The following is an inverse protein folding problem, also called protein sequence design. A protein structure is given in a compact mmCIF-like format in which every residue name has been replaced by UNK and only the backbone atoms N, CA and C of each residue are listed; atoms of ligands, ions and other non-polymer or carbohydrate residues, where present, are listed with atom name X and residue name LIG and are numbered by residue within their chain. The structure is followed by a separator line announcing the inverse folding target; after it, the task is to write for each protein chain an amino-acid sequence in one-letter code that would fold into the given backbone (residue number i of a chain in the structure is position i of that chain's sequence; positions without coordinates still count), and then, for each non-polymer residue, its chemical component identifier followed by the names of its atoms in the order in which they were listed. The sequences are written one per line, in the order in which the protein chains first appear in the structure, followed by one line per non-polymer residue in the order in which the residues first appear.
data_IF_778501965201
#
_entry.id   IF_778501965201
#
_cell.length_a   1.000
_cell.length_b   1.000
_cell.length_c   1.000
_cell.angle_alpha   90.00
_cell.angle_beta   90.00
_cell.angle_gamma   90.00
#
_symmetry.space_group_name_H-M   'P 1'
#
loop_
_entity.id
_entity.type
_entity.pdbx_description
1 polymer ?
#
# COMPACT_ATOMS: atom_id res chain seq x y z
N UNK A 1 11.74 22.59 -5.08
CA UNK A 1 11.96 21.32 -6.36
C UNK A 1 11.12 21.56 -7.14
N UNK A 2 11.34 21.41 -8.53
CA UNK A 2 10.97 21.01 -9.69
C UNK A 2 10.33 19.72 -9.76
N UNK A 3 9.35 19.30 -10.48
CA UNK A 3 9.00 17.47 -10.50
C UNK A 3 7.86 17.61 -12.11
N UNK A 4 8.47 17.01 -13.16
CA UNK A 4 8.05 16.78 -14.48
C UNK A 4 7.56 15.16 -14.34
N UNK A 5 6.35 14.77 -14.79
CA UNK A 5 5.83 13.64 -14.55
C UNK A 5 4.89 13.43 -16.28
N UNK A 6 5.40 12.28 -16.79
CA UNK A 6 4.68 12.07 -18.02
C UNK A 6 3.99 10.55 -17.55
N UNK A 7 2.67 9.56 -18.12
CA UNK A 7 2.34 8.36 -17.97
C UNK A 7 1.32 8.33 -18.93
N UNK A 8 1.27 6.88 -19.83
CA UNK A 8 0.70 6.30 -20.50
C UNK A 8 0.42 5.40 -20.15
N UNK A 9 -1.21 5.38 -20.05
CA UNK A 9 -2.25 3.88 -19.54
C UNK A 9 -3.19 3.66 -20.68
N UNK A 10 -3.39 2.04 -20.76
CA UNK A 10 -3.86 1.42 -21.88
C UNK A 10 -4.62 0.54 -21.02
N UNK A 11 -5.56 0.03 -21.62
CA UNK A 11 -6.98 -1.07 -20.64
C UNK A 11 -7.50 -2.06 -22.05
N UNK A 12 -7.17 -3.09 -21.61
CA UNK A 12 -8.07 -3.40 -22.80
C UNK A 12 -8.43 -5.09 -22.00
N UNK A 13 -10.00 -5.29 -22.68
CA UNK A 13 -10.87 -6.66 -21.40
C UNK A 13 -11.39 -7.21 -22.45
N UNK A 14 -11.52 -8.74 -22.72
CA UNK A 14 -12.73 -9.11 -23.28
C UNK A 14 -13.50 -10.39 -22.63
N UNK A 15 -14.61 -10.52 -22.90
CA UNK A 15 -15.43 -11.62 -22.12
C UNK A 15 -16.21 -12.29 -23.21
N UNK A 16 -16.00 -13.71 -23.03
CA UNK A 16 -16.08 -14.46 -23.83
C UNK A 16 -17.56 -15.64 -22.93
N UNK A 17 -18.92 -15.60 -23.16
CA UNK A 17 -20.02 -16.10 -23.23
C UNK A 17 -19.67 -17.28 -23.41
N UNK A 18 -19.04 -18.16 -23.07
CA UNK A 18 -19.17 -20.14 -23.57
C UNK A 18 -20.64 -20.69 -23.58
N UNK A 19 -21.06 -20.63 -22.32
CA UNK A 19 -22.59 -20.81 -22.23
C UNK A 19 -23.43 -20.06 -21.36
N UNK A 20 -24.63 -20.26 -21.38
CA UNK A 20 -25.54 -19.39 -20.75
C UNK A 20 -24.86 -19.19 -19.64
N UNK A 21 -24.55 -20.47 -18.58
CA UNK A 21 -24.16 -20.42 -17.29
C UNK A 21 -22.95 -19.81 -17.24
N UNK A 22 -21.27 -20.19 -18.19
CA UNK A 22 -20.28 -19.92 -18.21
C UNK A 22 -19.84 -18.62 -18.59
N UNK A 23 -18.89 -17.75 -17.73
CA UNK A 23 -18.59 -16.42 -18.38
C UNK A 23 -16.73 -16.77 -18.15
N UNK A 24 -16.21 -16.54 -19.42
CA UNK A 24 -14.46 -16.57 -19.12
C UNK A 24 -13.98 -14.86 -19.87
N UNK A 25 -13.82 -13.90 -18.69
CA UNK A 25 -13.30 -12.72 -19.09
C UNK A 25 -11.78 -12.69 -18.82
N UNK A 26 -11.08 -12.06 -19.67
CA UNK A 26 -9.59 -11.61 -19.87
C UNK A 26 -9.65 -9.86 -19.27
N UNK A 27 -8.51 -9.77 -18.80
CA UNK A 27 -8.30 -8.35 -18.87
C UNK A 27 -6.66 -7.83 -18.91
N UNK A 28 -6.12 -7.09 -19.46
CA UNK A 28 -4.75 -6.54 -19.59
C UNK A 28 -4.53 -5.09 -19.26
N UNK A 29 -4.21 -4.41 -18.19
CA UNK A 29 -3.68 -3.08 -18.10
C UNK A 29 -2.00 -2.79 -17.86
N UNK A 30 -2.05 -2.25 -18.70
CA UNK A 30 -0.60 -1.65 -19.01
C UNK A 30 -0.30 0.07 -18.55
N UNK A 31 0.63 0.05 -17.93
CA UNK A 31 0.88 1.51 -17.62
C UNK A 31 2.54 1.67 -17.61
N UNK A 32 2.98 2.94 -18.35
CA UNK A 32 4.64 3.12 -18.14
C UNK A 32 4.26 4.64 -18.35
N UNK A 33 5.53 5.25 -17.56
CA UNK A 33 5.31 6.65 -17.14
C UNK A 33 6.76 6.90 -16.51
N UNK A 34 7.47 8.11 -16.89
CA UNK A 34 8.68 8.38 -16.63
C UNK A 34 8.28 10.00 -16.02
N UNK A 35 9.59 10.24 -15.27
CA UNK A 35 9.82 11.84 -14.54
C UNK A 35 10.72 12.49 -14.08
N UNK A 36 11.46 13.17 -14.17
CA UNK A 36 12.55 14.24 -13.55
C UNK A 36 11.96 15.02 -12.64
N UNK A 37 12.81 15.34 -11.39
CA UNK A 37 12.92 15.39 -10.52
C UNK A 37 14.59 16.79 -10.07
N UNK A 38 14.22 17.58 -9.97
CA UNK A 38 15.21 18.52 -9.46
C UNK A 38 15.22 19.22 -7.59
N UNK A 39 16.07 19.41 -7.15
CA UNK A 39 15.88 20.20 -6.10
C UNK A 39 17.30 20.34 -5.10
N UNK A 40 16.79 21.56 -4.56
CA UNK A 40 17.76 22.35 -3.94
C UNK A 40 17.74 22.38 -2.69
N UNK A 41 18.71 21.96 -1.66
CA UNK A 41 18.47 22.17 0.00
C UNK A 41 19.77 22.63 -0.05
N UNK A 42 19.37 23.86 0.90
CA UNK A 42 20.45 24.70 1.74
C UNK A 42 20.06 24.16 2.85
N UNK A 43 21.40 23.91 4.01
CA UNK A 43 22.00 23.72 5.28
C UNK A 43 22.33 24.66 5.54
N UNK A 44 22.07 25.30 7.17
CA UNK A 44 22.99 25.95 7.86
C UNK A 44 23.27 25.70 8.97
N UNK A 45 24.79 25.36 9.43
CA UNK A 45 24.98 24.42 11.06
C UNK A 45 24.85 25.25 11.65
N UNK A 46 24.63 25.65 13.18
CA UNK A 46 24.72 26.52 13.99
C UNK A 46 25.14 26.08 15.23
N UNK A 47 26.03 26.36 16.01
CA UNK A 47 26.74 26.13 17.60
C UNK A 47 25.59 26.39 18.41
N UNK A 48 25.57 26.37 19.68
CA UNK A 48 24.37 26.40 20.81
C UNK A 48 24.32 28.05 21.08
N UNK A 49 25.22 28.48 20.40
CA UNK A 49 25.66 30.17 20.87
C UNK A 49 24.26 30.77 19.59
N UNK A 50 24.24 29.75 18.72
CA UNK A 50 23.43 30.51 17.09
C UNK A 50 24.65 30.87 16.07
N UNK A 51 25.59 30.58 16.23
CA UNK A 51 26.87 30.61 15.38
C UNK A 51 26.98 29.85 13.91
N UNK A 52 27.06 30.53 12.95
CA UNK A 52 27.10 29.84 11.78
C UNK A 52 28.27 28.65 11.49
N UNK A 53 28.86 27.43 11.72
CA UNK A 53 29.88 26.34 12.13
C UNK A 53 30.09 26.42 10.51
N UNK A 54 29.38 25.86 8.97
CA UNK A 54 29.47 25.86 8.27
C UNK A 54 27.81 26.07 7.43
N UNK A 55 28.10 26.15 6.17
CA UNK A 55 26.71 26.31 5.00
C UNK A 55 27.30 25.10 4.33
N UNK A 56 25.91 24.52 3.67
CA UNK A 56 25.93 23.13 2.70
C UNK A 56 24.96 23.72 1.65
N UNK A 57 24.98 23.68 0.29
CA UNK A 57 24.34 23.28 -0.79
C UNK A 57 24.22 22.36 -0.70
N UNK A 58 23.25 21.25 -1.19
CA UNK A 58 23.05 19.97 -2.23
C UNK A 58 22.21 20.00 -3.26
N UNK A 59 22.49 19.84 -4.46
CA UNK A 59 21.84 19.86 -5.50
C UNK A 59 21.57 18.38 -5.36
N UNK A 60 20.06 18.28 -5.77
CA UNK A 60 19.57 16.53 -6.16
C UNK A 60 19.05 16.89 -7.81
N UNK A 61 19.05 16.06 -9.09
CA UNK A 61 19.04 15.41 -10.07
C UNK A 61 18.37 14.04 -10.13
N UNK A 62 17.53 14.22 -10.49
CA UNK A 62 17.17 12.53 -10.52
C UNK A 62 15.70 12.37 -11.46
N UNK A 63 15.89 11.63 -12.26
CA UNK A 63 15.00 10.74 -12.95
C UNK A 63 14.61 9.45 -12.99
N UNK A 64 13.34 9.16 -13.18
CA UNK A 64 12.72 7.71 -13.21
C UNK A 64 11.91 6.99 -14.33
N UNK A 65 11.60 6.07 -14.38
CA UNK A 65 10.97 5.46 -15.39
C UNK A 65 9.95 4.48 -14.60
N UNK A 66 9.11 3.99 -14.85
CA UNK A 66 7.89 3.28 -14.28
C UNK A 66 7.12 2.23 -15.33
N UNK A 67 7.46 0.96 -15.03
CA UNK A 67 6.45 0.40 -15.85
C UNK A 67 5.66 -1.01 -15.69
N UNK A 68 3.86 -1.33 -15.61
CA UNK A 68 3.94 -1.73 -14.55
C UNK A 68 2.73 -2.88 -16.16
N UNK A 69 2.32 -4.29 -15.50
CA UNK A 69 1.38 -4.45 -16.15
C UNK A 69 0.57 -5.57 -14.95
N UNK A 70 -0.70 -5.17 -15.64
CA UNK A 70 -1.72 -6.29 -14.97
C UNK A 70 -2.23 -7.41 -16.27
N UNK A 71 -2.11 -8.56 -15.32
CA UNK A 71 -3.17 -9.73 -16.46
C UNK A 71 -4.07 -10.20 -15.56
N UNK A 72 -5.35 -10.45 -15.90
CA UNK A 72 -6.66 -11.29 -15.32
C UNK A 72 -7.27 -11.89 -15.61
N UNK A 73 -7.42 -13.66 -15.44
CA UNK A 73 -8.37 -13.82 -15.71
C UNK A 73 -9.76 -14.00 -14.58
N UNK A 74 -10.57 -13.76 -15.25
CA UNK A 74 -12.01 -14.54 -14.22
C UNK A 74 -12.64 -15.76 -15.32
N UNK A 75 -13.63 -16.64 -14.71
CA UNK A 75 -14.02 -17.39 -14.92
C UNK A 75 -15.38 -17.48 -13.74
N UNK A 76 -16.70 -16.94 -14.41
CA UNK A 76 -17.61 -17.29 -13.58
C UNK A 76 -18.65 -18.59 -14.03
N UNK A 77 -19.22 -19.40 -12.98
CA UNK A 77 -20.23 -20.36 -13.59
C UNK A 77 -21.15 -19.96 -12.85
N UNK A 78 -22.58 -20.25 -13.03
CA UNK A 78 -23.63 -19.96 -12.44
C UNK A 78 -24.41 -21.42 -12.40
N UNK A 79 -23.83 -21.91 -11.29
CA UNK A 79 -25.34 -23.03 -10.74
C UNK A 79 -26.21 -22.98 -10.95
N UNK A 80 -27.06 -21.99 -11.11
CA UNK A 80 -28.87 -21.63 -10.63
C UNK A 80 -28.83 -20.16 -11.09
N UNK A 81 -29.90 -19.63 -10.87
CA UNK A 81 -30.11 -18.30 -10.92
C UNK A 81 -29.72 -17.74 -9.73
N UNK A 82 -29.78 -18.54 -8.91
CA UNK A 82 -29.39 -17.88 -6.85
C UNK A 82 -27.66 -18.27 -6.35
N UNK A 83 -26.97 -19.42 -7.36
CA UNK A 83 -25.49 -19.85 -7.11
C UNK A 83 -25.19 -19.40 -8.32
N UNK A 84 -23.88 -19.01 -7.61
CA UNK A 84 -22.21 -19.23 -8.57
C UNK A 84 -21.21 -19.52 -7.78
N UNK A 85 -20.09 -20.04 -8.63
CA UNK A 85 -18.57 -19.26 -8.30
C UNK A 85 -18.31 -18.64 -9.66
N UNK A 86 -17.02 -17.46 -8.67
CA UNK A 86 -16.45 -16.78 -9.34
C UNK A 86 -14.65 -16.93 -9.44
N UNK A 87 -13.97 -17.43 -10.14
CA UNK A 87 -12.65 -18.03 -10.14
C UNK A 87 -11.83 -16.94 -10.52
N UNK A 88 -10.59 -16.42 -9.99
CA UNK A 88 -9.80 -15.29 -10.50
C UNK A 88 -8.63 -15.55 -10.07
N UNK A 89 -7.24 -15.50 -11.34
CA UNK A 89 -6.24 -15.64 -11.24
C UNK A 89 -5.77 -14.32 -11.40
N UNK A 90 -4.76 -13.27 -10.87
CA UNK A 90 -4.10 -12.59 -11.58
C UNK A 90 -2.64 -12.12 -11.08
N UNK A 91 -1.64 -11.95 -12.44
CA UNK A 91 -0.62 -11.20 -11.97
C UNK A 91 -0.14 -10.01 -12.21
N UNK A 92 -0.01 -9.10 -11.08
CA UNK A 92 0.87 -7.79 -11.34
C UNK A 92 2.18 -7.73 -11.07
N UNK A 93 2.47 -6.96 -12.34
CA UNK A 93 4.35 -6.78 -12.03
C UNK A 93 4.67 -5.16 -12.48
N UNK A 94 5.16 -4.72 -11.44
CA UNK A 94 5.60 -3.11 -11.68
C UNK A 94 6.90 -3.40 -12.15
N UNK A 95 8.12 -2.66 -12.81
CA UNK A 95 9.64 -2.27 -12.30
C UNK A 95 9.34 -0.73 -12.20
N UNK A 96 10.41 0.06 -11.24
CA UNK A 96 10.95 1.13 -11.16
C UNK A 96 12.41 1.11 -11.28
N UNK A 97 12.62 1.59 -12.23
CA UNK A 97 14.10 2.39 -12.78
C UNK A 97 14.50 3.55 -12.34
N UNK A 98 15.53 4.03 -11.53
CA UNK A 98 15.66 5.16 -10.79
C UNK A 98 17.29 6.09 -10.99
N UNK A 99 17.68 7.02 -11.25
CA UNK A 99 18.88 7.27 -10.82
C UNK A 99 18.88 8.47 -10.36
N UNK A 100 19.55 9.13 -9.13
CA UNK A 100 19.99 9.88 -8.50
C UNK A 100 21.31 10.70 -8.34
N UNK A 101 20.89 11.54 -8.74
CA UNK A 101 22.77 12.74 -9.14
C UNK A 101 22.93 13.47 -7.77
N UNK A 102 23.80 13.35 -6.94
CA UNK A 102 23.58 14.40 -5.96
C UNK A 102 25.06 14.93 -5.75
N UNK A 103 24.96 16.53 -6.21
CA UNK A 103 26.51 17.37 -5.47
C UNK A 103 25.97 17.98 -4.22
N UNK A 104 27.07 17.80 -3.69
CA UNK A 104 27.05 18.71 -2.77
C UNK A 104 28.19 19.42 -2.13
N UNK A 105 28.16 20.82 -1.79
CA UNK A 105 29.40 21.76 -1.75
C UNK A 105 29.35 22.64 -0.33
N UNK A 106 30.37 22.23 0.48
CA UNK A 106 30.63 22.94 2.15
C UNK A 106 31.77 23.74 2.47
N UNK A 107 30.94 25.23 3.01
CA UNK A 107 31.96 25.72 3.62
C UNK A 107 31.69 26.12 4.86
N UNK A 108 33.01 25.98 5.16
CA UNK A 108 33.15 26.11 6.84
C UNK A 108 33.45 28.02 7.54
N UNK A 109 33.40 28.17 8.15
CA UNK A 109 33.36 29.20 8.88
C UNK A 109 34.67 29.53 9.33
N UNK A 110 35.15 28.35 9.77
CA UNK A 110 36.83 28.20 10.21
C UNK A 110 37.71 28.41 8.77
N UNK A 111 38.30 29.21 8.08
CA UNK A 111 39.18 28.38 7.27
C UNK A 111 40.00 27.55 6.82
N UNK A 112 40.94 27.47 8.01
CA UNK A 112 41.25 26.09 8.76
C UNK A 112 40.66 24.85 8.06
N UNK A 113 39.67 24.97 8.31
CA UNK A 113 38.95 23.49 7.85
C UNK A 113 38.20 23.74 6.15
N UNK A 114 38.66 22.87 5.34
CA UNK A 114 38.38 22.49 3.97
C UNK A 114 37.49 21.20 3.94
N UNK A 115 36.66 21.18 3.03
CA UNK A 115 35.74 20.18 2.42
C UNK A 115 35.54 19.86 1.26
N UNK A 116 36.01 18.73 1.11
CA UNK A 116 35.85 18.19 -0.29
C UNK A 116 34.65 18.52 -0.84
N UNK A 117 34.11 18.54 -1.88
CA UNK A 117 32.82 18.41 -2.49
C UNK A 117 32.84 16.84 -2.64
N UNK A 118 31.46 16.56 -2.69
CA UNK A 118 30.70 15.26 -2.77
C UNK A 118 29.74 15.33 -3.99
N UNK A 119 30.49 13.96 -4.35
CA UNK A 119 29.53 14.09 -5.64
C UNK A 119 29.18 12.18 -5.56
N UNK A 120 28.04 12.08 -5.88
CA UNK A 120 27.11 10.69 -5.38
C UNK A 120 26.07 10.47 -6.47
N UNK A 121 26.05 9.17 -6.97
CA UNK A 121 24.91 8.72 -7.86
C UNK A 121 24.58 7.84 -6.96
N UNK A 122 23.20 7.65 -7.27
CA UNK A 122 22.63 6.59 -6.68
C UNK A 122 21.35 5.82 -7.86
N UNK A 123 21.33 4.72 -8.05
CA UNK A 123 20.97 3.67 -9.03
C UNK A 123 20.11 2.46 -8.32
N UNK A 124 18.63 2.50 -8.88
CA UNK A 124 18.02 1.75 -7.66
C UNK A 124 17.05 0.63 -9.19
N UNK A 125 16.72 -0.18 -9.16
CA UNK A 125 16.05 -1.29 -10.30
C UNK A 125 15.05 -2.00 -9.18
N UNK A 126 13.80 -1.47 -8.86
CA UNK A 126 13.26 -1.86 -8.28
C UNK A 126 12.33 -2.59 -8.67
N UNK A 127 11.89 -4.19 -8.34
CA UNK A 127 10.79 -5.26 -9.20
C UNK A 127 9.78 -5.79 -7.97
N UNK A 128 8.33 -5.53 -8.28
CA UNK A 128 7.41 -6.06 -7.92
C UNK A 128 6.92 -7.16 -8.54
N UNK A 129 6.06 -8.43 -8.17
CA UNK A 129 5.77 -9.06 -8.56
C UNK A 129 4.85 -9.84 -7.70
N UNK A 130 3.60 -9.77 -8.33
CA UNK A 130 2.00 -9.90 -7.13
C UNK A 130 0.89 -11.29 -7.71
N UNK A 131 1.13 -12.53 -8.06
CA UNK A 131 -0.01 -13.27 -8.24
C UNK A 131 -0.97 -12.80 -7.02
N UNK A 132 -2.13 -13.35 -7.76
CA UNK A 132 -3.52 -13.22 -6.33
C UNK A 132 -4.26 -14.50 -7.43
N UNK A 133 -4.56 -15.22 -6.50
CA UNK A 133 -5.83 -16.34 -6.89
C UNK A 133 -7.01 -16.04 -5.87
N UNK A 134 -8.18 -16.06 -6.38
CA UNK A 134 -9.58 -16.19 -5.51
C UNK A 134 -10.77 -17.18 -6.11
N UNK A 135 -11.29 -17.26 -5.25
CA UNK A 135 -12.73 -18.24 -5.20
C UNK A 135 -13.37 -18.09 -4.51
N UNK A 136 -14.70 -17.26 -5.12
CA UNK A 136 -15.91 -16.92 -4.15
C UNK A 136 -17.61 -17.66 -4.60
N UNK A 137 -17.72 -18.45 -3.82
CA UNK A 137 -18.86 -18.80 -3.99
C UNK A 137 -19.87 -18.23 -3.31
N UNK A 138 -21.17 -17.77 -4.26
CA UNK A 138 -22.58 -16.89 -3.65
C UNK A 138 -23.41 -18.12 -3.88
N UNK A 139 -24.73 -18.02 -2.93
CA UNK A 139 -25.47 -18.69 -3.03
C UNK A 139 -26.82 -18.21 -1.94
N UNK A 140 -27.58 -17.44 -3.08
CA UNK A 140 -28.93 -16.97 -2.68
C UNK A 140 -30.37 -18.14 -1.96
N UNK A 141 -29.88 -18.03 -0.69
CA UNK A 141 -30.54 -19.33 -0.15
C UNK A 141 -32.17 -19.69 -0.17
N UNK A 142 -32.89 -17.88 0.02
CA UNK A 142 -33.82 -17.13 -0.49
C UNK A 142 -34.26 -15.77 -0.68
N UNK A 143 -34.94 -15.15 -0.63
CA UNK A 143 -35.00 -13.87 -0.47
C UNK A 143 -34.68 -13.12 0.34
N UNK A 144 -34.85 -13.63 1.33
CA UNK A 144 -34.67 -13.08 2.68
C UNK A 144 -32.82 -13.26 3.08
N UNK A 145 -32.64 -14.34 2.71
CA UNK A 145 -30.84 -14.84 3.31
C UNK A 145 -29.95 -15.17 1.66
N UNK A 146 -28.69 -15.05 2.10
CA UNK A 146 -27.68 -14.91 1.43
C UNK A 146 -26.21 -15.71 2.00
N UNK A 147 -25.76 -16.29 1.44
CA UNK A 147 -24.35 -16.97 1.86
C UNK A 147 -23.10 -16.74 1.14
N UNK A 148 -21.89 -16.10 1.17
CA UNK A 148 -20.69 -15.87 0.85
C UNK A 148 -20.08 -16.62 1.41
N UNK A 149 -18.91 -17.62 0.74
CA UNK A 149 -17.45 -18.12 1.12
C UNK A 149 -16.95 -17.93 -0.12
N UNK A 150 -15.18 -18.04 0.32
CA UNK A 150 -14.35 -17.25 -0.59
C UNK A 150 -12.86 -18.04 0.44
N UNK A 151 -11.99 -18.12 -0.92
CA UNK A 151 -10.77 -17.85 -0.63
C UNK A 151 -9.95 -16.89 -1.29
N UNK A 152 -9.09 -16.30 -0.87
CA UNK A 152 -7.81 -15.59 -1.55
C UNK A 152 -6.61 -15.70 -0.99
N UNK A 153 -5.85 -15.97 -1.88
CA UNK A 153 -4.26 -15.99 -2.01
C UNK A 153 -3.41 -14.52 -2.54
N UNK A 154 -2.62 -14.43 -1.72
CA UNK A 154 -1.45 -13.33 -2.48
C UNK A 154 0.01 -13.45 -1.69
N UNK A 155 0.70 -13.65 -3.43
CA UNK A 155 1.82 -14.31 -3.29
C UNK A 155 2.65 -12.96 -3.86
N UNK A 156 3.24 -11.89 -2.82
CA UNK A 156 4.40 -10.86 -3.58
C UNK A 156 5.78 -11.31 -3.58
N UNK A 157 6.61 -10.82 -4.59
CA UNK A 157 8.05 -11.29 -4.11
C UNK A 157 8.43 -9.62 -4.82
N UNK A 158 8.85 -9.01 -4.01
CA UNK A 158 9.80 -7.70 -4.11
C UNK A 158 11.16 -7.44 -4.07
N UNK A 159 12.04 -6.92 -4.96
CA UNK A 159 13.35 -6.89 -5.11
C UNK A 159 14.21 -5.34 -4.95
N UNK A 160 14.49 -4.92 -4.28
CA UNK A 160 14.94 -3.31 -4.01
C UNK A 160 16.30 -3.13 -3.83
N UNK A 161 17.00 -3.16 -4.94
CA UNK A 161 18.70 -3.25 -4.81
C UNK A 161 18.83 -1.26 -5.25
N UNK A 162 19.96 -1.04 -4.39
CA UNK A 162 20.63 0.40 -3.96
C UNK A 162 22.13 0.42 -4.46
N UNK A 163 22.37 0.65 -5.39
CA UNK A 163 23.76 1.00 -5.95
C UNK A 163 24.48 2.59 -5.66
N UNK A 164 25.39 2.63 -5.26
CA UNK A 164 25.33 3.77 -4.79
C UNK A 164 27.06 4.14 -5.37
N UNK A 165 27.73 5.41 -5.93
CA UNK A 165 28.74 5.83 -6.66
C UNK A 165 29.06 7.12 -5.24
N UNK A 166 30.10 7.16 -5.17
CA UNK A 166 30.76 8.32 -4.60
C UNK A 166 31.95 8.77 -4.82
N UNK A 167 32.26 10.12 -5.07
CA UNK A 167 33.47 10.73 -5.81
C UNK A 167 33.83 11.96 -5.34
N UNK A 168 34.67 12.98 -5.44
CA UNK A 168 35.24 14.17 -5.18
C UNK A 168 34.90 15.65 -6.50
N UNK A 169 34.49 14.48 -7.87
CA UNK A 169 34.94 14.81 -9.15
C UNK A 169 33.72 13.86 -9.43
N UNK A 170 33.31 14.74 -10.95
CA UNK A 170 32.65 13.77 -11.84
C UNK A 170 33.25 12.64 -12.52
N UNK A 171 34.05 12.75 -12.31
CA UNK A 171 34.82 12.15 -12.99
C UNK A 171 36.16 10.76 -12.30
N UNK A 172 36.06 10.94 -10.66
CA UNK A 172 36.31 10.69 -9.75
C UNK A 172 34.97 9.55 -8.70
N UNK A 173 34.40 9.63 -9.83
CA UNK A 173 32.96 8.52 -8.80
C UNK A 173 33.27 7.08 -9.25
N UNK A 174 33.33 6.45 -8.06
CA UNK A 174 33.42 5.26 -7.45
C UNK A 174 32.08 4.21 -7.11
N UNK A 175 32.27 2.81 -7.03
CA UNK A 175 31.27 2.27 -6.63
C UNK A 175 31.50 2.22 -4.87
N UNK A 176 30.62 2.62 -4.13
CA UNK A 176 30.94 2.56 -2.68
C UNK A 176 29.88 1.45 -1.89
N UNK A 177 30.74 0.46 -2.00
CA UNK A 177 30.27 -1.14 -1.39
C UNK A 177 29.23 -0.65 -0.17
N UNK A 178 29.95 -0.05 0.52
CA UNK A 178 29.49 0.56 2.08
C UNK A 178 28.03 0.98 2.00
N UNK A 179 27.50 1.73 0.35
CA UNK A 179 26.56 2.23 0.53
C UNK A 179 25.65 1.25 -0.35
N UNK A 180 25.89 -0.11 -0.74
CA UNK A 180 25.41 -0.66 -1.35
C UNK A 180 23.84 -1.44 -0.22
N UNK A 181 23.15 -2.08 -1.05
CA UNK A 181 22.02 -2.73 -0.79
C UNK A 181 20.81 -3.16 -1.59
N UNK A 182 20.70 -4.68 -1.24
CA UNK A 182 19.29 -4.94 -1.87
C UNK A 182 19.01 -5.75 -0.85
N UNK A 183 17.42 -5.08 -1.05
CA UNK A 183 16.08 -5.68 -0.22
C UNK A 183 15.45 -6.83 -0.72
N UNK A 184 15.15 -7.55 -0.35
CA UNK A 184 14.27 -8.80 -0.66
C UNK A 184 13.34 -8.65 0.61
N UNK A 185 11.67 -8.47 -0.31
CA UNK A 185 10.42 -9.08 0.39
C UNK A 185 9.71 -9.78 -0.09
N UNK A 186 9.38 -10.65 0.87
CA UNK A 186 8.31 -11.58 0.47
C UNK A 186 7.24 -11.72 1.09
N UNK A 187 5.92 -12.09 0.51
CA UNK A 187 5.19 -12.55 1.81
C UNK A 187 3.85 -13.47 0.93
N UNK A 188 3.60 -14.16 1.97
CA UNK A 188 2.47 -15.05 1.12
C UNK A 188 1.30 -14.53 1.94
N UNK A 189 -0.03 -14.38 1.78
CA UNK A 189 -1.08 -14.30 2.20
C UNK A 189 -2.30 -15.32 2.13
N UNK A 190 -2.81 -16.07 3.17
CA UNK A 190 -3.70 -17.03 2.60
C UNK A 190 -5.12 -16.63 3.12
N UNK A 191 -6.07 -16.73 2.76
CA UNK A 191 -7.25 -16.01 3.77
C UNK A 191 -8.40 -17.63 3.36
N UNK A 192 -9.72 -17.35 4.21
CA UNK A 192 -10.39 -17.72 3.92
C UNK A 192 -11.42 -17.04 4.58
N UNK A 193 -12.91 -16.67 4.11
CA UNK A 193 -13.93 -16.48 4.67
C UNK A 193 -15.27 -16.81 4.42
N UNK A 194 -16.10 -16.06 5.08
CA UNK A 194 -17.60 -16.72 5.11
C UNK A 194 -18.52 -15.36 5.31
N UNK A 195 -19.20 -15.05 4.71
CA UNK A 195 -20.52 -14.00 5.43
C UNK A 195 -21.62 -14.76 5.44
N UNK A 196 -22.86 -14.69 6.16
CA UNK A 196 -24.05 -14.66 5.89
C UNK A 196 -25.22 -13.75 6.55
N UNK A 197 -25.84 -12.74 5.09
CA UNK A 197 -26.81 -12.15 5.48
C UNK A 197 -28.05 -12.47 5.23
N UNK A 198 -28.96 -11.51 5.91
CA UNK A 198 -30.07 -11.53 5.70
C UNK A 198 -31.32 -10.34 5.94
N UNK A 199 -32.70 -10.39 5.98
CA UNK A 199 -33.46 -9.51 5.86
C UNK A 199 -34.73 -9.94 6.91
N UNK A 200 -35.14 -9.77 7.74
CA UNK A 200 -36.24 -9.90 8.57
C UNK A 200 -37.19 -8.57 8.55
N UNK A 201 -38.65 -8.75 8.07
CA UNK A 201 -39.37 -7.49 8.14
C UNK A 201 -38.41 -6.02 7.89
N UNK A 202 -38.10 -5.46 8.54
CA UNK A 202 -37.70 -3.94 8.80
C UNK A 202 -35.92 -4.07 8.94
N UNK A 203 -35.60 -5.53 9.61
CA UNK A 203 -34.18 -5.50 10.00
C UNK A 203 -33.35 -6.08 8.85
N UNK A 204 -32.48 -5.43 8.28
CA UNK A 204 -31.21 -6.48 7.66
C UNK A 204 -30.04 -6.61 8.18
N UNK A 205 -29.43 -7.81 8.10
CA UNK A 205 -28.41 -7.71 9.17
C UNK A 205 -27.23 -9.09 7.83
N UNK A 206 -26.16 -8.74 8.18
CA UNK A 206 -24.99 -9.61 7.51
C UNK A 206 -23.80 -9.67 8.57
N UNK A 207 -23.17 -10.91 8.94
CA UNK A 207 -22.17 -11.00 9.76
C UNK A 207 -21.44 -12.02 9.21
N UNK A 208 -19.58 -11.85 8.97
CA UNK A 208 -18.66 -12.67 8.29
C UNK A 208 -17.72 -12.46 9.28
N UNK A 209 -16.92 -13.34 9.01
CA UNK A 209 -15.83 -14.06 9.74
C UNK A 209 -14.84 -14.09 8.61
N UNK A 210 -13.66 -13.69 8.43
CA UNK A 210 -12.49 -14.14 7.76
C UNK A 210 -11.32 -14.70 8.93
N UNK A 211 -10.54 -16.02 8.28
CA UNK A 211 -9.21 -15.85 8.74
C UNK A 211 -7.93 -15.66 7.99
N UNK A 212 -6.93 -15.34 8.52
CA UNK A 212 -6.38 -15.12 7.55
C UNK A 212 -4.81 -15.35 7.99
N UNK A 213 -3.70 -16.31 7.37
CA UNK A 213 -2.73 -17.05 7.66
C UNK A 213 -1.81 -15.73 6.48
N UNK A 214 -0.61 -15.14 7.11
CA UNK A 214 -0.17 -14.59 7.12
C UNK A 214 1.78 -14.42 6.87
N UNK A 215 2.95 -14.56 5.90
CA UNK A 215 3.93 -15.28 6.24
C UNK A 215 4.97 -14.21 5.58
N UNK A 216 5.72 -13.82 6.39
CA UNK A 216 6.59 -12.94 5.33
C UNK A 216 7.95 -12.88 6.03
N UNK A 217 9.05 -12.80 4.49
CA UNK A 217 10.35 -13.32 4.43
C UNK A 217 10.91 -11.93 4.02
N UNK A 218 12.05 -10.94 4.99
CA UNK A 218 13.02 -10.42 4.30
C UNK A 218 14.17 -10.37 4.57
N UNK A 219 15.25 -10.10 3.78
CA UNK A 219 16.77 -10.36 3.78
C UNK A 219 16.87 -8.80 3.23
N UNK A 220 17.77 -7.91 3.82
CA UNK A 220 18.90 -6.51 3.31
C UNK A 220 20.14 -7.62 3.26
N UNK A 221 20.62 -7.46 1.75
CA UNK A 221 21.96 -7.62 1.77
C UNK A 221 22.97 -7.00 1.53
N UNK A 222 23.91 -6.31 2.27
CA UNK A 222 25.55 -5.38 1.62
C UNK A 222 25.52 -6.09 0.82
N UNK A 223 27.06 -5.31 0.34
CA UNK A 223 27.94 -5.96 -1.10
C UNK A 223 28.58 -7.29 -0.96
N UNK A 224 29.04 -7.41 0.51
CA UNK A 224 29.77 -8.81 0.71
C UNK A 224 28.42 -9.82 0.24
N UNK A 225 27.57 -9.57 1.19
CA UNK A 225 26.45 -10.73 1.62
C UNK A 225 25.67 -11.19 -0.50
N UNK A 226 25.73 -9.76 -1.07
CA UNK A 226 25.59 -10.33 -2.19
C UNK A 226 26.78 -10.72 -3.32
N UNK A 227 27.83 -10.88 -3.10
CA UNK A 227 28.60 -10.89 -4.38
C UNK A 227 29.88 -11.43 -3.62
N UNK A 228 30.07 -11.26 -2.40
CA UNK A 228 31.83 -12.59 -1.89
C UNK A 228 31.02 -13.35 -0.98
N UNK A 229 29.70 -13.84 -0.84
CA UNK A 229 29.46 -15.44 -0.20
C UNK A 229 29.33 -14.65 1.37
N UNK A 230 29.58 -13.71 1.94
CA UNK A 230 29.19 -14.00 2.93
C UNK A 230 27.70 -13.74 3.74
N UNK A 231 27.94 -14.91 5.01
CA UNK A 231 26.34 -14.88 5.32
C UNK A 231 24.86 -14.06 5.78
N UNK A 232 24.02 -14.30 5.19
CA UNK A 232 23.06 -13.12 5.49
C UNK A 232 21.80 -13.81 6.50
N UNK A 233 21.79 -12.80 7.21
CA UNK A 233 19.88 -13.17 8.10
C UNK A 233 18.72 -13.13 7.31
N UNK A 234 18.17 -14.10 7.61
CA UNK A 234 16.46 -13.73 6.99
C UNK A 234 15.55 -14.09 8.32
N UNK A 235 14.84 -12.43 8.08
CA UNK A 235 13.62 -12.29 9.17
C UNK A 235 12.83 -12.83 8.81
N UNK A 236 12.12 -13.86 9.07
CA UNK A 236 11.08 -14.76 8.63
C UNK A 236 9.61 -14.61 9.97
N UNK A 237 8.64 -13.91 9.54
CA UNK A 237 7.36 -13.91 10.63
C UNK A 237 6.04 -14.63 9.99
N UNK A 238 5.60 -15.13 10.74
CA UNK A 238 4.12 -15.78 10.32
C UNK A 238 2.88 -15.36 11.61
N UNK A 239 1.78 -15.11 10.99
CA UNK A 239 0.34 -14.92 11.80
C UNK A 239 -0.47 -15.26 11.25
N UNK A 240 -1.60 -16.14 12.21
CA UNK A 240 -2.96 -16.32 11.89
C UNK A 240 -3.50 -15.58 12.60
N UNK A 241 -4.73 -14.58 12.37
CA UNK A 241 -5.47 -14.06 12.73
C UNK A 241 -7.36 -13.95 12.16
N UNK A 242 -7.71 -14.05 13.33
CA UNK A 242 -9.30 -13.86 12.98
C UNK A 242 -10.15 -12.38 12.66
N UNK A 243 -11.07 -11.81 11.46
CA UNK A 243 -11.03 -10.76 11.56
C UNK A 243 -12.90 -10.80 11.51
N UNK A 244 -13.50 -10.64 12.40
CA UNK A 244 -15.21 -10.51 12.44
C UNK A 244 -15.84 -9.10 11.75
N UNK A 245 -16.88 -9.14 11.42
CA UNK A 245 -17.60 -8.04 10.84
C UNK A 245 -19.02 -8.37 10.85
N UNK A 246 -19.47 -7.45 11.29
CA UNK A 246 -21.48 -7.76 11.22
C UNK A 246 -21.65 -5.96 11.16
N UNK A 247 -23.13 -6.05 10.23
CA UNK A 247 -23.62 -5.04 9.41
C UNK A 247 -24.55 -5.32 10.09
N UNK A 248 -25.72 -4.15 10.48
CA UNK A 248 -27.17 -4.32 11.11
C UNK A 248 -27.39 -3.00 10.98
N UNK A 249 -29.17 -3.10 9.68
CA UNK A 249 -29.61 -2.23 9.23
C UNK A 249 -31.22 -2.08 10.06
N UNK A 250 -31.95 -1.19 10.45
CA UNK A 250 -32.90 -0.89 10.58
C UNK A 250 -33.63 -0.06 9.66
N UNK A 251 -34.55 -0.40 9.34
CA UNK A 251 -35.75 0.59 8.20
C UNK A 251 -36.67 1.38 9.21
N UNK A 252 -37.00 2.33 9.19
CA UNK A 252 -37.56 3.35 9.92
C UNK A 252 -38.50 4.12 9.17
N UNK A 253 -40.23 4.57 9.67
CA UNK A 253 -40.51 4.81 9.16
C UNK A 253 -40.16 6.25 8.10
N UNK A 254 -40.63 6.44 7.41
CA UNK A 254 -40.93 8.05 6.04
C UNK A 254 -39.23 7.86 5.37
N UNK A 255 -39.01 6.67 5.13
CA UNK A 255 -37.32 6.59 4.58
C UNK A 255 -36.28 6.39 5.19
N UNK A 256 -36.33 6.47 6.25
CA UNK A 256 -35.58 6.64 7.55
C UNK A 256 -34.76 4.89 7.27
N UNK A 257 -33.55 5.03 7.36
CA UNK A 257 -32.61 4.21 8.07
C UNK A 257 -31.24 4.06 9.00
N UNK A 258 -31.19 3.37 10.29
CA UNK A 258 -30.50 3.21 10.78
C UNK A 258 -29.69 2.31 10.64
N UNK A 259 -28.29 2.13 10.76
CA UNK A 259 -27.45 1.51 10.34
C UNK A 259 -26.22 1.05 11.74
N UNK A 260 -25.81 -0.12 11.93
CA UNK A 260 -24.50 -0.46 12.88
C UNK A 260 -23.51 -1.05 12.17
N UNK A 261 -22.49 -0.61 12.08
CA UNK A 261 -21.33 -1.12 11.61
C UNK A 261 -20.04 -1.88 12.47
N UNK A 262 -19.83 -2.88 12.39
CA UNK A 262 -18.41 -3.48 13.13
C UNK A 262 -17.68 -3.76 12.43
N UNK A 263 -16.17 -3.43 12.08
CA UNK A 263 -15.03 -3.98 11.60
C UNK A 263 -13.95 -4.46 12.64
N UNK A 264 -13.42 -5.36 12.11
CA UNK A 264 -12.15 -5.81 12.61
C UNK A 264 -10.85 -5.50 11.21
N UNK A 265 -9.84 -4.39 11.17
CA UNK A 265 -8.90 -4.41 10.01
C UNK A 265 -7.64 -4.59 10.98
N UNK A 266 -6.59 -4.79 9.48
CA UNK A 266 -5.28 -5.23 9.77
C UNK A 266 -4.89 -4.33 9.10
N UNK A 267 -3.73 -3.63 9.29
CA UNK A 267 -2.36 -2.72 8.61
C UNK A 267 -1.01 -3.44 8.95
N UNK A 268 -0.58 -3.92 7.44
CA UNK A 268 0.79 -4.62 7.64
C UNK A 268 1.82 -3.46 6.93
N UNK A 269 2.98 -3.58 7.86
CA UNK A 269 4.32 -2.62 7.56
C UNK A 269 4.35 -3.35 6.14
N UNK A 270 4.58 -1.76 5.04
CA UNK A 270 5.13 -2.40 3.96
C UNK A 270 6.64 -2.39 4.06
N UNK A 271 7.03 -2.70 2.55
CA UNK A 271 8.65 -3.51 2.62
C UNK A 271 9.65 -2.50 2.90
N UNK A 272 9.39 -0.77 3.11
CA UNK A 272 10.68 -0.01 3.50
C UNK A 272 10.68 0.28 4.24
N UNK A 273 9.11 -0.17 5.46
CA UNK A 273 9.20 0.09 6.79
C UNK A 273 10.17 -1.28 7.73
N UNK A 274 10.17 -2.38 7.00
CA UNK A 274 11.11 -4.00 7.19
C UNK A 274 12.36 -3.44 6.79
N UNK A 275 12.91 -2.72 5.87
CA UNK A 275 14.35 -2.49 5.58
C UNK A 275 14.67 -1.77 6.69
N UNK A 276 16.24 -2.53 6.83
CA UNK A 276 16.97 -2.43 8.13
C UNK A 276 18.23 -1.54 7.13
N UNK A 277 18.27 -1.29 6.06
CA UNK A 277 19.59 -0.13 5.66
C UNK A 277 19.44 1.42 5.82
N UNK A 278 20.30 1.65 5.96
CA UNK A 278 20.44 3.29 6.79
C UNK A 278 20.49 4.16 5.21
N UNK A 279 19.36 4.37 4.94
CA UNK A 279 19.27 5.29 4.14
C UNK A 279 20.08 6.86 4.34
N UNK A 280 21.43 7.16 3.65
CA UNK A 280 22.08 7.84 3.96
C UNK A 280 22.13 9.21 3.00
N UNK A 281 21.10 8.89 1.83
CA UNK A 281 20.75 10.06 1.11
C UNK A 281 20.98 11.39 1.28
N UNK A 282 20.77 11.73 2.45
CA UNK A 282 20.95 13.31 2.91
C UNK A 282 21.88 12.94 4.42
N UNK A 283 23.44 12.93 4.70
CA UNK A 283 24.02 12.73 5.62
C UNK A 283 23.00 13.78 7.14
N UNK A 284 22.66 14.32 7.11
CA UNK A 284 21.67 15.06 8.08
C UNK A 284 20.21 14.96 8.23
N UNK A 285 19.55 13.51 7.73
CA UNK A 285 18.44 13.18 7.85
C UNK A 285 19.00 11.26 7.58
N UNK A 286 19.32 10.24 8.35
CA UNK A 286 19.41 8.92 8.52
C UNK A 286 17.67 8.33 8.60
N UNK A 287 17.96 7.92 7.79
CA UNK A 287 16.10 6.75 8.06
C UNK A 287 16.48 5.16 7.82
N UNK A 288 15.80 4.89 8.61
CA UNK A 288 16.11 2.89 8.17
C UNK A 288 14.50 2.92 8.75
N UNK A 289 14.50 1.12 8.61
CA UNK A 289 12.85 0.54 9.27
C UNK A 289 13.63 -0.40 10.30
N UNK A 290 12.40 -0.89 10.64
CA UNK A 290 12.64 -2.10 11.62
C UNK A 290 12.25 -3.02 10.95
N UNK A 291 12.50 -4.28 10.87
CA UNK A 291 11.85 -5.56 10.32
C UNK A 291 11.30 -6.45 11.71
N UNK A 292 11.57 -6.05 12.75
CA UNK A 292 10.54 -6.36 13.49
C UNK A 292 9.31 -5.78 13.99
N UNK A 293 8.92 -4.81 13.20
CA UNK A 293 7.68 -4.25 12.70
C UNK A 293 6.35 -5.57 12.58
N UNK A 294 5.39 -5.29 13.75
CA UNK A 294 4.34 -6.39 13.84
C UNK A 294 2.89 -5.79 13.22
N UNK A 295 2.22 -5.98 12.30
CA UNK A 295 0.78 -5.17 12.07
C UNK A 295 0.64 -4.82 13.10
N UNK A 296 -0.32 -3.61 12.85
CA UNK A 296 -1.83 -2.71 13.32
C UNK A 296 -2.69 -3.66 12.80
N UNK A 297 -3.39 -3.46 14.37
CA UNK A 297 -4.57 -3.83 14.38
C UNK A 297 -5.73 -2.85 14.71
N UNK A 298 -7.25 -2.71 13.98
CA UNK A 298 -8.14 -1.59 14.40
C UNK A 298 -9.31 -1.80 14.61
N UNK A 299 -10.22 -1.67 15.12
CA UNK A 299 -11.23 -1.93 15.44
C UNK A 299 -12.55 -0.47 14.86
N UNK A 300 -13.58 -0.99 13.92
CA UNK A 300 -14.40 0.11 13.49
C UNK A 300 -15.67 0.25 13.68
N UNK A 301 -16.16 1.03 14.83
CA UNK A 301 -17.84 0.97 14.93
C UNK A 301 -17.91 2.23 14.25
N UNK A 302 -19.34 2.16 13.32
CA UNK A 302 -19.68 3.05 13.34
C UNK A 302 -21.15 2.85 13.15
N UNK A 303 -21.97 4.28 13.33
CA UNK A 303 -23.17 4.42 13.27
C UNK A 303 -23.69 5.53 12.29
N UNK A 304 -24.65 4.97 11.56
CA UNK A 304 -25.25 5.98 10.02
C UNK A 304 -26.85 5.77 10.42
N UNK A 305 -27.06 7.18 9.84
CA UNK A 305 -28.75 7.53 9.94
C UNK A 305 -28.52 8.12 8.57
N UNK A 306 -29.41 7.68 8.04
CA UNK A 306 -29.76 7.48 6.42
C UNK A 306 -31.30 8.33 6.61
N UNK A 307 -31.36 9.97 5.90
CA UNK A 307 -32.65 9.82 5.42
C UNK A 307 -33.10 10.15 3.70
N UNK A 308 -33.45 9.42 3.42
CA UNK A 308 -33.83 9.63 2.26
C UNK A 308 -34.85 10.68 1.74
N UNK A 309 -34.35 11.24 0.78
CA UNK A 309 -35.58 12.27 0.29
C UNK A 309 -36.48 12.16 -0.50
N UNK A 310 -37.95 12.57 -0.18
CA UNK A 310 -38.70 12.60 -1.04
C UNK A 310 -38.92 12.85 -2.59
N UNK A 311 -39.09 12.37 -3.20
CA UNK A 311 -39.35 12.73 -4.91
C UNK A 311 -39.56 14.10 -5.14
N UNK A 312 -40.19 14.92 -3.79
CA UNK A 312 -40.35 16.60 -4.28
C UNK A 312 -39.38 17.55 -2.93
N UNK A 313 -38.47 16.72 -2.61
CA UNK A 313 -37.64 17.28 -1.70
C UNK A 313 -35.86 17.15 -1.96
N UNK A 314 -35.34 17.99 -2.80
CA UNK A 314 -34.02 17.41 -3.81
C UNK A 314 -32.55 17.07 -2.47
N UNK A 315 -32.84 17.31 -0.94
CA UNK A 315 -31.75 16.93 -0.08
C UNK A 315 -32.12 15.82 0.31
N UNK A 316 -31.49 15.02 0.52
CA UNK A 316 -30.43 13.73 1.32
C UNK A 316 -29.56 14.18 2.46
N UNK A 317 -30.10 13.65 2.79
CA UNK A 317 -29.23 14.27 4.32
C UNK A 317 -28.74 12.56 5.43
N UNK A 318 -26.98 12.84 4.97
CA UNK A 318 -26.31 11.58 5.60
C UNK A 318 -25.59 11.97 6.96
N UNK A 319 -26.05 11.05 7.97
CA UNK A 319 -25.41 11.66 9.16
C UNK A 319 -24.29 10.14 9.40
N UNK A 320 -22.85 10.18 9.62
CA UNK A 320 -22.59 9.00 10.15
C UNK A 320 -21.45 9.25 11.07
N UNK A 321 -21.45 8.26 12.25
CA UNK A 321 -20.32 8.59 12.71
C UNK A 321 -19.60 7.58 13.06
N UNK A 322 -18.51 7.85 13.09
CA UNK A 322 -17.12 6.47 13.38
C UNK A 322 -16.13 6.84 14.40
N UNK A 323 -16.46 5.24 15.10
CA UNK A 323 -15.33 5.36 16.26
C UNK A 323 -14.32 4.71 15.54
N UNK A 324 -12.84 5.09 15.50
CA UNK A 324 -11.71 4.08 15.21
C UNK A 324 -11.26 3.72 16.93
N UNK A 325 -10.74 2.36 17.45
CA UNK A 325 -10.32 2.52 18.17
C UNK A 325 -9.22 1.06 17.76
N UNK A 326 -7.88 2.00 17.33
CA UNK A 326 -6.72 1.46 17.23
C UNK A 326 -5.76 0.76 18.08
N UNK A 327 -5.53 -0.35 17.92
CA UNK A 327 -4.53 -0.85 18.99
C UNK A 327 -3.78 -1.16 18.86
N UNK A 328 -2.12 -0.14 18.49
CA UNK A 328 -1.23 0.16 18.09
C UNK A 328 -0.45 -1.05 19.46
N UNK A 329 0.37 -1.62 18.57
CA UNK A 329 1.46 -2.16 19.27
C UNK A 329 2.42 -1.55 20.51
N UNK A 330 2.32 0.16 20.42
CA UNK A 330 3.06 0.78 21.11
C UNK A 330 1.68 1.51 22.07
N UNK A 331 2.50 1.97 23.13
CA UNK A 331 1.66 2.01 24.39
C UNK A 331 0.53 2.98 24.11
N UNK A 332 0.12 3.77 23.22
CA UNK A 332 -0.65 5.16 23.02
C UNK A 332 -1.85 4.21 22.22
N UNK A 333 -3.14 3.96 22.54
CA UNK A 333 -4.31 3.35 21.93
C UNK A 333 -4.65 4.92 21.08
N UNK A 334 -4.67 5.05 19.41
CA UNK A 334 -5.58 6.47 19.17
C UNK A 334 -7.09 5.91 19.04
N UNK A 335 -7.48 6.80 20.23
CA UNK A 335 -9.41 6.83 20.31
C UNK A 335 -9.81 8.06 19.10
N UNK A 336 -10.64 8.08 18.33
CA UNK A 336 -10.54 8.95 17.57
C UNK A 336 -12.24 9.21 17.20
N UNK A 337 -13.05 10.34 17.40
CA UNK A 337 -14.80 10.21 17.04
C UNK A 337 -14.70 11.04 15.70
N UNK A 338 -14.80 10.84 14.62
CA UNK A 338 -14.95 11.46 13.33
C UNK A 338 -17.02 11.49 13.21
N UNK A 339 -17.15 12.71 13.00
CA UNK A 339 -18.44 13.07 12.79
C UNK A 339 -18.52 14.00 11.25
N UNK A 340 -19.09 13.21 9.96
CA UNK A 340 -19.42 13.50 8.71
C UNK A 340 -20.57 13.83 8.60
N UNK A 341 -21.26 14.83 8.16
CA UNK A 341 -22.30 15.33 7.42
C UNK A 341 -22.19 15.78 6.70
N UNK A 342 -22.74 14.62 5.81
CA UNK A 342 -22.76 14.89 3.94
C UNK A 342 -24.29 15.20 3.57
N UNK A 343 -24.57 16.61 3.43
CA UNK A 343 -25.79 17.20 2.62
C UNK A 343 -25.05 17.13 0.89
N UNK A 344 -25.92 15.99 0.08
CA UNK A 344 -25.77 16.02 -1.11
C UNK A 344 -27.44 16.93 -1.61
N UNK A 345 -27.11 17.69 -2.24
CA UNK A 345 -27.73 18.30 -3.07
C UNK A 345 -27.20 17.75 -4.85
N UNK A 346 -28.61 17.04 -5.36
CA UNK A 346 -28.97 16.52 -6.37
C UNK A 346 -29.17 17.72 -7.42
N UNK A 347 -28.69 17.82 -8.52
CA UNK A 347 -28.45 18.74 -9.95
C UNK A 347 -30.44 18.77 -9.58
N UNK A 348 -31.06 19.69 -10.46
CA UNK A 348 -31.89 19.90 -11.10
C UNK A 348 -31.90 19.52 -12.22
#
# INVERSE_FOLDING_TARGET
SKRQHNNWFGRFGATWHITKSDDLAFNVTGMTGGGDNSENIHYNSIDSQKNTIYTSDRITNGDSDMKMYNLELNYVHKFSENSNIDLMVSNNQWRRDGMNIFRQSTVYTDPSQIANPLYQTQENDIKDKTWEVQADYTNKISDMARIEAGYKGTFQRNASPVDTYTGTTAEDIRQDESLYNRFLYNQDVHALYMTYGGKWDKLSYQAGLRGEYWRVDTRSLDFDQEFNGKASETFEKDYFKLFPSAFISYALPKNNELQVNYTRRLRRPWGGQLNSFRNISDASNISFGNPELTPEYSHSFELNYIKEASPNNSTSTFLSRKLFIGIPNTPRAATGWNTTITRLRLPE
#
